data_IF_441824394194
#
_entry.id   IF_441824394194
#
_cell.length_a   1.000
_cell.length_b   1.000
_cell.length_c   1.000
_cell.angle_alpha   90.00
_cell.angle_beta   90.00
_cell.angle_gamma   90.00
#
_symmetry.space_group_name_H-M   'P 1'
#
loop_
_entity.id
_entity.type
_entity.pdbx_description
1 polymer ?
#
# COMPACT_ATOMS: atom_id res chain seq x y z
N UNK A 1 -24.14 -17.60 12.08
CA UNK A 1 -24.01 -18.39 13.64
C UNK A 1 -24.15 -16.89 14.47
N UNK A 2 -25.19 -16.81 15.41
CA UNK A 2 -25.01 -15.78 16.90
C UNK A 2 -23.45 -15.63 17.07
N UNK A 3 -22.86 -14.39 16.56
CA UNK A 3 -21.80 -14.04 17.46
C UNK A 3 -22.32 -14.46 19.12
N UNK A 4 -21.08 -14.05 19.75
CA UNK A 4 -20.79 -13.73 21.09
C UNK A 4 -20.83 -12.39 21.11
N UNK A 5 -22.11 -11.67 22.65
CA UNK A 5 -22.20 -10.34 22.49
C UNK A 5 -23.19 -9.45 21.97
N UNK A 6 -24.20 -9.79 21.05
CA UNK A 6 -24.79 -8.94 20.47
C UNK A 6 -24.20 -8.35 19.01
N UNK A 7 -23.08 -9.19 18.73
CA UNK A 7 -22.08 -9.01 17.13
C UNK A 7 -22.55 -9.87 16.64
N UNK A 8 -22.59 -9.72 15.50
CA UNK A 8 -22.31 -10.70 14.04
C UNK A 8 -21.31 -10.42 13.24
N UNK A 9 -20.98 -11.50 12.47
CA UNK A 9 -19.57 -11.48 11.81
C UNK A 9 -20.02 -11.33 10.03
N UNK A 10 -19.36 -9.79 9.97
CA UNK A 10 -19.59 -9.37 8.42
C UNK A 10 -19.08 -10.42 7.60
N UNK A 11 -19.46 -11.59 6.62
CA UNK A 11 -18.29 -12.16 5.74
C UNK A 11 -17.69 -11.95 4.75
N UNK A 12 -18.45 -10.87 4.52
CA UNK A 12 -17.76 -10.13 3.19
C UNK A 12 -16.45 -8.91 3.68
N UNK A 13 -16.43 -9.12 4.41
CA UNK A 13 -15.24 -8.04 5.38
C UNK A 13 -14.93 -8.20 6.47
N UNK A 14 -14.65 -10.22 6.11
CA UNK A 14 -13.77 -11.07 7.07
C UNK A 14 -12.99 -11.60 6.20
N UNK A 15 -11.63 -11.86 6.34
CA UNK A 15 -10.91 -12.43 5.23
C UNK A 15 -9.46 -12.76 5.64
N UNK A 16 -8.75 -13.67 4.81
CA UNK A 16 -7.66 -14.02 5.36
C UNK A 16 -6.21 -12.57 5.14
N UNK A 17 -5.41 -12.47 5.75
CA UNK A 17 -4.17 -11.42 5.28
C UNK A 17 -3.30 -11.81 5.83
N UNK A 18 -2.33 -11.56 5.60
CA UNK A 18 -0.51 -11.57 5.56
C UNK A 18 0.12 -10.41 6.15
N UNK A 19 0.13 -10.41 7.50
CA UNK A 19 0.97 -9.01 8.26
C UNK A 19 1.81 -9.29 8.68
N UNK A 20 3.01 -8.37 8.14
CA UNK A 20 4.34 -8.18 8.94
C UNK A 20 4.32 -7.67 10.58
N UNK A 21 4.56 -7.70 11.61
CA UNK A 21 5.42 -9.29 11.77
C UNK A 21 4.37 -10.78 11.84
N UNK A 22 3.32 -10.55 12.37
CA UNK A 22 2.04 -11.43 12.55
C UNK A 22 1.77 -12.50 11.44
N UNK A 23 2.52 -12.54 10.64
CA UNK A 23 2.16 -13.87 9.21
C UNK A 23 0.81 -13.75 8.66
N UNK A 24 0.56 -15.06 8.77
CA UNK A 24 -1.09 -15.11 8.53
C UNK A 24 -1.86 -15.13 9.41
N UNK A 25 -2.55 -14.17 9.10
CA UNK A 25 -4.39 -14.05 10.15
C UNK A 25 -5.53 -13.85 9.56
N UNK A 26 -6.42 -13.95 10.07
CA UNK A 26 -7.45 -13.63 9.68
C UNK A 26 -7.97 -12.51 10.44
N UNK A 27 -8.03 -11.37 9.63
CA UNK A 27 -8.93 -9.93 9.70
C UNK A 27 -11.04 -10.34 10.25
N UNK A 28 -11.09 -10.02 11.23
CA UNK A 28 -12.49 -10.21 11.39
C UNK A 28 -13.21 -8.70 11.91
N UNK A 29 -14.32 -8.63 10.76
CA UNK A 29 -15.31 -7.52 10.83
C UNK A 29 -16.60 -7.96 12.03
N UNK A 30 -16.80 -7.26 12.50
CA UNK A 30 -18.23 -7.56 13.27
C UNK A 30 -19.08 -6.43 13.56
N UNK A 31 -20.29 -6.54 12.90
CA UNK A 31 -21.23 -5.47 12.85
C UNK A 31 -22.37 -5.66 14.33
N UNK A 32 -22.81 -4.74 15.39
CA UNK A 32 -23.69 -4.57 15.97
C UNK A 32 -25.01 -5.66 16.12
N UNK A 33 -25.62 -6.42 16.42
CA UNK A 33 -27.14 -7.19 16.10
C UNK A 33 -28.02 -5.77 16.83
N UNK A 34 -28.12 -5.26 15.67
CA UNK A 34 -28.77 -3.84 16.53
C UNK A 34 -30.10 -3.67 16.01
N UNK A 35 -31.50 -3.54 16.80
CA UNK A 35 -32.59 -2.63 16.73
C UNK A 35 -32.13 -1.11 16.15
N UNK A 36 -33.39 -0.61 15.20
CA UNK A 36 -33.18 0.34 14.60
C UNK A 36 -32.70 1.85 15.94
N UNK A 37 -32.57 1.41 16.83
CA UNK A 37 -31.79 2.31 17.75
C UNK A 37 -30.41 2.01 18.34
N UNK A 38 -29.82 1.35 17.43
CA UNK A 38 -28.32 1.07 18.70
C UNK A 38 -27.56 1.82 18.29
N UNK A 39 -26.72 2.45 18.99
CA UNK A 39 -25.13 3.55 19.07
C UNK A 39 -24.28 2.68 18.36
N UNK A 40 -24.35 1.33 19.04
CA UNK A 40 -23.29 0.10 19.28
C UNK A 40 -22.59 0.32 17.89
N UNK A 41 -21.21 0.24 17.66
CA UNK A 41 -19.94 0.26 16.29
C UNK A 41 -19.90 -1.01 16.09
N UNK A 42 -18.88 -1.21 14.62
CA UNK A 42 -18.65 -2.39 14.63
C UNK A 42 -17.39 -2.52 15.49
N UNK A 43 -16.88 -3.83 15.31
CA UNK A 43 -15.68 -4.24 15.75
C UNK A 43 -14.82 -4.90 15.09
N UNK A 44 -13.52 -5.12 15.24
CA UNK A 44 -12.52 -5.68 14.54
C UNK A 44 -11.57 -6.16 15.25
N UNK A 45 -11.12 -7.34 14.82
CA UNK A 45 -9.56 -8.26 15.62
C UNK A 45 -8.99 -9.11 14.62
N UNK A 46 -7.66 -9.48 14.90
CA UNK A 46 -7.03 -10.62 14.08
C UNK A 46 -7.06 -11.36 14.98
N UNK A 47 -7.23 -12.46 14.09
CA UNK A 47 -7.07 -14.19 14.64
C UNK A 47 -5.67 -15.24 14.17
N UNK A 48 -5.37 -15.73 14.79
CA UNK A 48 -4.43 -16.87 14.08
C UNK A 48 -5.23 -17.99 14.63
N UNK A 49 -5.30 -19.18 13.61
CA UNK A 49 -5.85 -20.06 13.90
C UNK A 49 -7.61 -19.85 14.59
N UNK A 50 -8.40 -19.52 14.90
CA UNK A 50 -9.24 -18.65 15.76
C UNK A 50 -9.11 -18.13 16.67
N UNK A 51 -7.77 -18.13 17.05
CA UNK A 51 -7.54 -17.16 18.74
C UNK A 51 -7.48 -15.72 18.50
N UNK A 52 -7.82 -14.88 18.89
CA UNK A 52 -7.72 -13.46 18.93
C UNK A 52 -6.37 -13.03 19.38
N UNK A 53 -5.54 -12.45 18.17
CA UNK A 53 -4.16 -11.80 18.49
C UNK A 53 -4.10 -10.67 18.88
N UNK A 54 -5.28 -9.82 17.91
CA UNK A 54 -5.17 -8.36 18.38
C UNK A 54 -6.54 -8.11 17.96
N UNK A 55 -6.97 -6.94 19.11
CA UNK A 55 -8.14 -6.45 19.00
C UNK A 55 -8.41 -4.87 18.72
N UNK A 56 -8.74 -4.06 17.37
CA UNK A 56 -8.47 -2.82 17.51
C UNK A 56 -9.74 -2.05 17.91
N UNK A 57 -9.03 -0.65 18.29
CA UNK A 57 -9.98 -0.16 19.46
C UNK A 57 -10.39 0.42 18.41
N UNK A 58 -12.43 0.43 18.92
CA UNK A 58 -13.02 0.88 18.05
C UNK A 58 -13.57 2.38 17.63
N UNK A 59 -13.31 2.84 18.86
CA UNK A 59 -13.94 4.03 18.76
C UNK A 59 -13.16 5.13 18.85
N UNK A 60 -13.13 6.46 18.03
CA UNK A 60 -12.14 7.59 18.40
C UNK A 60 -13.00 9.49 18.12
N UNK A 61 -14.48 9.08 18.01
CA UNK A 61 -15.37 10.17 18.30
C UNK A 61 -16.73 9.39 18.99
N UNK A 62 -16.44 10.76 20.06
CA UNK A 62 -17.24 10.20 21.30
C UNK A 62 -18.20 10.93 20.83
N UNK A 63 -19.07 12.36 20.12
CA UNK A 63 -19.40 13.34 20.18
C UNK A 63 -20.95 13.18 19.56
N UNK A 64 -20.50 12.14 18.24
CA UNK A 64 -22.24 11.61 17.88
C UNK A 64 -22.58 10.85 17.92
N UNK A 65 -22.17 10.04 18.31
CA UNK A 65 -22.29 8.31 18.45
C UNK A 65 -23.71 8.09 18.97
N UNK A 66 -24.38 8.83 19.88
CA UNK A 66 -25.74 8.97 20.30
C UNK A 66 -26.73 9.76 19.49
N UNK A 67 -26.44 9.94 18.49
CA UNK A 67 -27.42 10.15 16.68
C UNK A 67 -27.10 9.59 15.84
N UNK A 68 -25.84 8.99 15.43
CA UNK A 68 -25.70 7.69 14.45
C UNK A 68 -25.30 6.23 14.52
N UNK A 69 -26.24 5.40 13.92
CA UNK A 69 -25.94 3.48 13.85
C UNK A 69 -25.00 3.73 13.07
N UNK A 70 -23.95 2.49 12.90
CA UNK A 70 -23.56 1.77 11.88
C UNK A 70 -23.65 1.29 10.74
N UNK A 71 -23.38 1.74 9.17
CA UNK A 71 -23.74 1.26 8.36
C UNK A 71 -23.28 -0.26 7.83
N UNK A 72 -22.76 -0.05 7.85
CA UNK A 72 -21.87 -1.03 7.17
C UNK A 72 -19.93 -0.93 6.92
N UNK A 73 -18.66 -1.83 6.71
CA UNK A 73 -17.56 -1.29 6.50
C UNK A 73 -17.38 -1.12 4.83
N UNK A 74 -17.24 0.10 4.65
CA UNK A 74 -17.08 0.59 3.10
C UNK A 74 -15.59 -0.16 2.42
N UNK A 75 -14.46 -0.47 3.31
CA UNK A 75 -13.15 -0.84 2.40
C UNK A 75 -12.27 -1.00 4.22
N UNK A 76 -11.43 -2.25 4.07
CA UNK A 76 -10.22 -2.42 4.73
C UNK A 76 -9.09 -2.62 3.37
N UNK A 77 -7.70 -2.33 4.34
CA UNK A 77 -6.61 -2.12 3.67
C UNK A 77 -5.10 -2.26 4.88
N UNK A 78 -4.07 -3.10 4.11
CA UNK A 78 -3.37 -3.51 5.06
C UNK A 78 -1.71 -2.54 4.62
N UNK A 79 -1.70 -1.12 4.36
CA UNK A 79 -0.69 -0.48 4.07
C UNK A 79 0.45 -1.09 5.11
N UNK A 80 1.79 -0.61 4.23
CA UNK A 80 2.44 0.20 5.17
C UNK A 80 3.08 1.54 5.04
N UNK A 81 1.83 1.97 5.58
CA UNK A 81 1.79 3.45 4.90
C UNK A 81 2.90 4.37 5.10
N UNK A 82 3.63 4.32 6.76
CA UNK A 82 5.10 5.11 6.80
C UNK A 82 6.02 4.93 6.79
N UNK A 83 6.40 3.58 5.98
CA UNK A 83 7.10 2.64 5.54
C UNK A 83 8.53 2.09 6.71
N UNK A 84 7.68 1.85 8.13
CA UNK A 84 8.53 1.54 8.96
C UNK A 84 8.56 0.02 8.89
N UNK A 85 8.21 -0.60 7.70
CA UNK A 85 8.42 -2.15 7.24
C UNK A 85 7.00 -3.31 8.18
N UNK A 86 6.25 -2.27 8.82
CA UNK A 86 4.82 -3.34 9.53
C UNK A 86 4.13 -2.90 8.85
N UNK A 87 2.91 -3.71 8.84
CA UNK A 87 1.60 -3.34 8.13
C UNK A 87 0.75 -2.71 8.99
N UNK A 88 0.55 -1.68 8.65
CA UNK A 88 -1.17 -0.80 9.25
C UNK A 88 -2.30 -1.30 9.21
N UNK A 89 -3.28 -0.49 9.10
CA UNK A 89 -4.80 -1.13 8.85
C UNK A 89 -5.52 0.15 8.81
N UNK A 90 -6.19 0.52 7.76
CA UNK A 90 -6.95 1.85 7.02
C UNK A 90 -8.27 0.55 7.27
N UNK A 91 -9.40 1.44 7.95
CA UNK A 91 -10.48 0.99 8.20
C UNK A 91 -11.96 2.43 7.58
N UNK A 92 -12.75 1.79 6.26
CA UNK A 92 -13.86 3.06 6.34
C UNK A 92 -15.11 2.62 6.83
N UNK A 93 -15.65 2.99 7.37
CA UNK A 93 -17.04 2.75 7.78
C UNK A 93 -17.87 3.79 7.46
N UNK A 94 -18.98 3.45 7.55
CA UNK A 94 -20.38 4.70 7.53
C UNK A 94 -21.46 4.38 8.24
N UNK A 95 -21.66 5.53 8.63
CA UNK A 95 -22.64 6.24 9.67
C UNK A 95 -23.81 6.31 9.37
N UNK A 96 -25.16 6.56 9.40
CA UNK A 96 -26.51 7.00 9.25
C UNK A 96 -26.71 7.62 10.45
N UNK A 97 -27.49 8.77 10.32
CA UNK A 97 -28.22 9.65 11.69
C UNK A 97 -29.39 8.89 11.78
N UNK A 98 -29.44 8.96 12.97
CA UNK A 98 -30.78 8.17 13.91
C UNK A 98 -32.18 8.39 13.61
N UNK A 99 -32.20 10.27 13.46
CA UNK A 99 -33.48 10.84 13.24
C UNK A 99 -32.73 11.67 11.75
N UNK A 100 -34.13 11.91 11.21
CA UNK A 100 -33.75 13.46 10.15
C UNK A 100 -33.56 12.71 8.40
N UNK A 101 -33.45 13.48 7.87
CA UNK A 101 -32.86 13.62 6.76
C UNK A 101 -31.54 13.74 6.31
N UNK A 102 -31.11 13.98 6.94
CA UNK A 102 -29.19 14.27 6.64
C UNK A 102 -28.92 12.82 6.07
N UNK A 103 -27.30 13.49 5.03
CA UNK A 103 -26.92 12.17 4.12
C UNK A 103 -26.08 11.59 5.38
N UNK A 104 -25.74 10.45 5.16
CA UNK A 104 -25.06 9.33 6.01
C UNK A 104 -23.55 10.04 6.08
N UNK A 105 -22.35 9.75 6.69
CA UNK A 105 -21.17 10.18 6.61
C UNK A 105 -20.18 8.92 6.78
N UNK A 106 -19.25 8.99 6.32
CA UNK A 106 -17.82 7.93 6.11
C UNK A 106 -17.15 8.49 7.62
N UNK A 107 -16.34 7.70 7.89
CA UNK A 107 -15.45 7.42 8.64
C UNK A 107 -14.15 6.95 8.40
N UNK A 108 -12.83 7.48 8.61
CA UNK A 108 -11.20 6.92 8.54
C UNK A 108 -11.14 6.46 9.98
N UNK A 109 -10.46 5.17 10.09
CA UNK A 109 -9.78 4.82 11.02
C UNK A 109 -8.37 4.18 10.58
N UNK A 110 -6.99 4.67 11.20
CA UNK A 110 -6.09 4.59 10.74
C UNK A 110 -5.38 4.16 12.11
N UNK A 111 -4.69 2.55 11.71
CA UNK A 111 -3.77 2.03 12.87
C UNK A 111 -2.39 2.15 12.28
N UNK A 112 -1.64 2.53 13.63
CA UNK A 112 -0.27 2.23 13.10
C UNK A 112 0.01 0.11 13.73
N UNK A 113 0.92 -0.36 13.25
CA UNK A 113 1.55 -1.80 13.30
C UNK A 113 3.12 -1.31 14.09
N UNK A 114 3.20 -2.63 14.27
CA UNK A 114 4.24 -2.32 15.19
C UNK A 114 5.04 -3.61 14.78
N UNK A 115 6.54 -3.42 15.15
CA UNK A 115 7.20 -4.78 15.27
C UNK A 115 6.45 -5.92 16.80
N UNK A 116 5.92 -5.41 18.19
CA UNK A 116 5.42 -6.34 18.08
C UNK A 116 4.17 -7.11 18.19
N UNK A 117 3.80 -6.53 16.67
CA UNK A 117 2.35 -7.16 16.28
C UNK A 117 0.87 -6.38 17.00
N UNK A 118 1.39 -5.24 17.56
CA UNK A 118 0.09 -4.79 18.04
C UNK A 118 0.41 -3.33 17.22
N UNK A 119 -1.08 -3.24 17.43
CA UNK A 119 -2.18 -2.10 16.75
C UNK A 119 -2.31 -0.72 17.32
N UNK A 120 -2.22 0.41 17.19
CA UNK A 120 -2.19 1.47 18.17
C UNK A 120 -3.23 2.37 16.84
N UNK A 121 -4.50 2.70 17.66
CA UNK A 121 -5.35 3.94 16.80
C UNK A 121 -4.86 5.27 16.91
N UNK A 122 -4.31 6.17 15.85
CA UNK A 122 -4.28 6.87 15.05
C UNK A 122 -4.94 8.03 15.32
N UNK A 123 -5.47 8.23 16.16
CA UNK A 123 -7.16 9.23 16.32
C UNK A 123 -7.04 10.47 15.98
N UNK A 124 -5.31 11.23 16.00
CA UNK A 124 -5.30 12.89 15.46
C UNK A 124 -5.44 12.80 14.03
N UNK A 125 -4.22 11.12 13.22
CA UNK A 125 -4.46 11.10 11.80
C UNK A 125 -5.68 10.93 11.23
N UNK A 126 -6.49 10.11 11.68
CA UNK A 126 -7.77 9.51 11.62
C UNK A 126 -9.10 11.09 11.67
N UNK A 127 -8.86 11.89 12.40
CA UNK A 127 -9.60 13.08 12.69
C UNK A 127 -9.53 14.16 11.28
N UNK A 128 -8.14 14.13 10.92
CA UNK A 128 -7.29 15.15 9.93
C UNK A 128 -7.67 14.75 8.64
N UNK A 129 -8.02 13.04 8.61
CA UNK A 129 -8.57 12.61 6.91
C UNK A 129 -9.75 12.32 6.67
N UNK A 130 -10.41 12.41 8.23
CA UNK A 130 -11.85 12.99 7.93
C UNK A 130 -11.95 14.28 7.35
N UNK A 131 -11.45 15.27 8.07
CA UNK A 131 -11.59 16.37 7.91
C UNK A 131 -11.20 16.92 6.39
N UNK A 132 -10.27 16.59 6.04
CA UNK A 132 -9.46 16.97 4.60
C UNK A 132 -9.96 15.99 3.82
N UNK A 133 -10.65 15.21 3.67
CA UNK A 133 -11.05 13.76 2.59
C UNK A 133 -12.55 14.23 2.44
N UNK A 134 -13.28 14.64 0.93
CA UNK A 134 -14.52 15.00 0.78
C UNK A 134 -15.13 13.80 0.31
N UNK A 135 -14.07 12.47 -0.46
CA UNK A 135 -14.94 11.41 -0.73
C UNK A 135 -13.50 10.32 0.05
N UNK A 136 -13.91 9.40 0.77
CA UNK A 136 -13.17 8.46 1.65
C UNK A 136 -13.02 7.52 1.02
N UNK A 137 -12.04 6.94 0.35
CA UNK A 137 -11.44 5.96 -0.81
C UNK A 137 -10.18 5.82 0.01
N UNK A 138 -9.47 4.05 -0.17
CA UNK A 138 -8.68 3.66 0.62
C UNK A 138 -7.60 4.56 -0.08
N UNK A 139 -7.28 4.77 -1.56
CA UNK A 139 -6.52 5.30 -2.19
C UNK A 139 -6.49 7.00 -2.06
N UNK A 140 -7.76 7.83 -1.61
CA UNK A 140 -7.80 9.00 -1.04
C UNK A 140 -6.93 9.28 0.29
N UNK A 141 -7.35 8.10 0.85
CA UNK A 141 -6.27 7.99 2.36
C UNK A 141 -4.77 7.92 2.37
N UNK A 142 -5.13 6.83 1.43
CA UNK A 142 -2.88 6.84 1.10
C UNK A 142 -2.62 7.80 0.49
N UNK A 143 -3.06 8.57 -0.16
CA UNK A 143 -2.71 9.86 -1.05
C UNK A 143 -2.45 10.96 0.30
N UNK A 144 -3.69 11.23 1.47
CA UNK A 144 -3.22 12.31 2.39
C UNK A 144 -2.25 11.40 2.94
N UNK A 145 -2.29 10.11 3.61
CA UNK A 145 -0.71 10.15 4.39
C UNK A 145 0.63 10.18 4.13
N UNK A 146 0.39 10.20 2.12
CA UNK A 146 1.38 10.57 1.87
C UNK A 146 2.37 8.87 1.47
N UNK A 147 1.38 7.80 1.95
CA UNK A 147 1.60 6.75 1.27
C UNK A 147 1.40 6.33 0.36
N UNK A 148 0.72 7.22 -0.72
CA UNK A 148 1.46 7.26 -2.29
C UNK A 148 2.50 8.85 -2.83
N UNK A 149 3.00 9.22 -1.92
CA UNK A 149 4.47 9.78 -1.97
C UNK A 149 5.29 8.53 -1.38
N UNK A 150 5.42 7.38 -1.94
CA UNK A 150 6.74 6.89 -1.89
C UNK A 150 7.42 7.70 -2.07
N UNK A 151 8.78 7.80 -1.08
CA UNK A 151 9.88 8.60 -0.76
C UNK A 151 10.11 9.74 -2.38
N UNK A 152 9.30 10.80 -2.02
CA UNK A 152 10.27 11.30 -3.34
C UNK A 152 11.34 11.17 -3.80
N UNK A 153 11.41 10.40 -4.84
CA UNK A 153 12.43 10.10 -5.27
C UNK A 153 13.70 10.77 -5.41
N UNK A 154 14.88 10.18 -4.43
CA UNK A 154 15.91 10.82 -3.54
C UNK A 154 16.38 11.86 -4.51
N UNK A 155 16.17 12.85 -3.81
CA UNK A 155 16.35 14.24 -4.72
C UNK A 155 17.60 14.30 -5.51
N UNK A 156 17.54 14.50 -6.64
CA UNK A 156 19.13 14.22 -7.47
C UNK A 156 19.09 13.07 -8.68
N UNK A 157 18.28 11.86 -8.58
CA UNK A 157 18.44 10.36 -9.44
C UNK A 157 18.20 11.06 -10.96
N UNK A 158 17.41 12.61 -11.07
CA UNK A 158 17.23 12.80 -12.81
C UNK A 158 18.54 13.65 -13.38
N UNK A 159 19.22 14.41 -12.22
CA UNK A 159 20.68 15.40 -12.06
C UNK A 159 21.49 13.97 -12.29
N UNK A 160 21.77 13.43 -11.71
CA UNK A 160 22.94 12.12 -12.05
C UNK A 160 22.37 11.04 -13.21
N UNK A 161 21.48 10.72 -13.74
CA UNK A 161 21.09 10.30 -14.66
C UNK A 161 21.88 11.13 -16.23
N UNK A 162 21.62 12.72 -15.60
CA UNK A 162 21.66 13.47 -17.05
C UNK A 162 23.05 13.86 -16.93
N UNK A 163 24.37 13.63 -15.72
CA UNK A 163 25.32 13.99 -15.35
C UNK A 163 26.06 12.41 -16.38
N UNK A 164 25.60 11.16 -15.58
CA UNK A 164 26.01 10.05 -16.09
C UNK A 164 25.17 9.93 -17.87
N UNK A 165 24.48 10.38 -18.01
CA UNK A 165 24.90 10.04 -19.95
C UNK A 165 25.58 11.29 -20.36
N UNK A 166 25.82 12.55 -20.18
CA UNK A 166 27.08 13.02 -20.66
C UNK A 166 27.95 12.42 -20.30
N UNK A 167 28.16 12.01 -19.12
CA UNK A 167 29.89 11.52 -18.77
C UNK A 167 30.11 10.20 -20.29
N UNK A 168 28.69 9.51 -20.44
CA UNK A 168 29.58 8.25 -21.33
C UNK A 168 29.02 7.95 -23.14
N UNK A 169 29.01 9.85 -23.29
CA UNK A 169 29.08 10.21 -24.89
C UNK A 169 29.77 9.07 -25.14
N UNK A 170 29.12 7.94 -26.38
CA UNK A 170 29.39 7.14 -27.57
C UNK A 170 28.60 7.23 -28.72
N UNK A 171 28.53 7.30 -30.09
CA UNK A 171 28.28 6.50 -31.07
C UNK A 171 27.45 5.13 -30.78
N UNK A 172 28.07 5.07 -29.82
CA UNK A 172 26.96 2.86 -29.62
C UNK A 172 25.64 3.12 -28.95
N UNK A 173 25.17 4.29 -28.74
CA UNK A 173 23.98 4.30 -28.36
C UNK A 173 23.26 5.05 -29.19
N UNK A 174 21.49 3.98 -29.38
CA UNK A 174 20.96 4.87 -30.83
C UNK A 174 19.34 5.10 -29.89
N UNK A 175 19.44 4.89 -28.71
CA UNK A 175 18.12 5.10 -28.05
C UNK A 175 18.07 5.12 -26.45
N UNK A 176 17.38 5.68 -25.57
CA UNK A 176 17.21 6.02 -24.71
C UNK A 176 15.86 5.40 -23.54
N UNK A 177 15.45 4.86 -22.89
CA UNK A 177 14.22 4.63 -21.80
C UNK A 177 14.24 5.07 -20.32
N UNK A 178 13.16 4.98 -19.79
CA UNK A 178 13.53 4.56 -18.94
C UNK A 178 11.78 3.86 -18.19
N UNK A 179 12.15 2.95 -17.21
CA UNK A 179 10.96 1.68 -16.89
C UNK A 179 11.10 1.66 -15.41
N UNK A 180 9.93 1.47 -15.18
CA UNK A 180 9.95 0.65 -13.62
C UNK A 180 10.48 -0.53 -13.47
N UNK A 181 11.23 -1.58 -13.47
CA UNK A 181 11.99 -2.60 -12.89
C UNK A 181 11.73 -2.71 -11.40
N UNK A 182 12.36 -2.25 -10.58
CA UNK A 182 11.46 -2.37 -9.26
C UNK A 182 10.44 -1.37 -8.66
N UNK A 183 10.35 -1.44 -7.52
CA UNK A 183 9.52 -0.66 -6.20
C UNK A 183 9.51 0.75 -5.29
N UNK A 184 10.77 1.08 -5.99
CA UNK A 184 11.25 2.41 -5.44
C UNK A 184 10.84 3.44 -5.70
N UNK A 185 9.71 3.89 -6.91
CA UNK A 185 9.84 4.98 -7.63
C UNK A 185 10.57 5.81 -8.10
N UNK A 186 11.84 5.48 -8.54
CA UNK A 186 13.11 5.37 -9.32
C UNK A 186 13.15 5.02 -10.60
N UNK A 187 12.52 5.36 -11.97
CA UNK A 187 12.70 4.32 -13.03
C UNK A 187 14.13 4.00 -13.37
N UNK A 188 14.80 3.14 -13.76
CA UNK A 188 15.75 2.69 -14.13
C UNK A 188 16.28 3.35 -15.45
N UNK A 189 17.31 3.76 -16.28
CA UNK A 189 16.98 4.33 -17.54
C UNK A 189 17.78 2.59 -18.11
N UNK A 190 17.29 3.15 -19.42
CA UNK A 190 17.65 2.03 -20.21
C UNK A 190 18.23 2.57 -21.65
N UNK A 191 19.53 2.45 -21.99
CA UNK A 191 20.17 2.39 -23.16
C UNK A 191 20.20 1.67 -24.27
N UNK A 192 20.00 1.43 -25.41
CA UNK A 192 19.58 0.68 -26.21
C UNK A 192 20.82 0.70 -27.27
N UNK A 193 21.82 -0.28 -27.46
CA UNK A 193 23.03 -0.24 -28.52
C UNK A 193 22.45 0.18 -30.17
N UNK A 194 23.50 0.27 -30.88
CA UNK A 194 23.12 0.12 -31.95
C UNK A 194 23.32 -1.34 -32.80
N UNK A 195 23.69 -2.22 -31.90
CA UNK A 195 23.83 -3.45 -33.08
C UNK A 195 23.93 -4.54 -31.60
N UNK A 196 23.43 -5.72 -31.69
CA UNK A 196 23.59 -7.04 -30.55
C UNK A 196 24.84 -7.03 -30.08
N UNK A 197 25.95 -6.37 -30.89
CA UNK A 197 27.54 -6.82 -30.08
C UNK A 197 27.45 -5.40 -28.61
N UNK A 198 26.96 -4.43 -29.21
CA UNK A 198 26.52 -3.35 -28.33
C UNK A 198 25.86 -4.02 -26.97
N UNK A 199 24.78 -4.35 -27.61
CA UNK A 199 23.42 -5.08 -26.54
C UNK A 199 22.77 -3.64 -26.03
N UNK A 200 22.16 -3.74 -24.46
CA UNK A 200 21.53 -2.86 -24.54
C UNK A 200 22.33 -2.85 -22.22
N UNK A 201 21.80 -1.69 -22.00
CA UNK A 201 22.35 -1.14 -20.67
C UNK A 201 21.49 -0.98 -19.38
N UNK A 202 21.37 -1.03 -18.54
CA UNK A 202 20.17 -0.57 -17.56
C UNK A 202 21.56 0.31 -16.23
N UNK A 203 20.47 1.54 -16.32
CA UNK A 203 21.50 1.57 -15.08
C UNK A 203 20.40 2.32 -14.10
N UNK A 204 21.05 2.14 -12.35
CA UNK A 204 19.68 2.52 -11.40
C UNK A 204 20.43 3.55 -10.52
N UNK A 205 19.76 4.27 -9.89
CA UNK A 205 20.19 5.08 -8.48
C UNK A 205 20.12 4.84 -7.55
N UNK A 206 21.31 4.58 -7.18
CA UNK A 206 21.07 3.74 -5.54
C UNK A 206 22.43 4.55 -4.96
N UNK A 207 22.17 4.80 -3.48
CA UNK A 207 23.05 5.20 -2.65
C UNK A 207 23.49 6.43 -3.28
N UNK A 208 23.04 7.46 -3.92
CA UNK A 208 23.57 8.46 -4.38
C UNK A 208 24.15 8.92 -5.48
N UNK A 209 23.97 7.94 -6.33
CA UNK A 209 25.05 7.07 -7.40
C UNK A 209 24.50 6.15 -8.67
N UNK A 210 25.11 6.60 -9.82
CA UNK A 210 24.46 5.89 -10.55
C UNK A 210 25.12 4.67 -10.69
N UNK A 211 24.60 3.46 -10.39
CA UNK A 211 24.81 1.95 -10.89
C UNK A 211 24.57 1.31 -12.08
N UNK A 212 25.11 0.98 -13.04
CA UNK A 212 24.92 0.14 -14.40
C UNK A 212 25.25 -1.01 -14.62
N UNK A 213 24.56 -1.97 -15.59
CA UNK A 213 24.90 -3.17 -15.83
C UNK A 213 24.46 -3.57 -17.32
N UNK A 214 25.10 -4.11 -17.75
CA UNK A 214 25.29 -4.22 -19.63
C UNK A 214 24.43 -5.67 -19.48
N UNK A 215 23.37 -5.73 -20.75
CA UNK A 215 22.77 -7.00 -21.50
C UNK A 215 23.70 -7.58 -22.24
N UNK A 216 23.67 -8.50 -22.73
CA UNK A 216 24.08 -9.20 -23.55
C UNK A 216 23.45 -9.37 -25.21
N UNK A 217 22.25 -8.55 -25.07
CA UNK A 217 21.30 -8.19 -25.94
C UNK A 217 20.60 -6.86 -26.34
N UNK A 218 20.04 -6.35 -27.66
CA UNK A 218 19.51 -5.79 -27.74
C UNK A 218 18.47 -5.52 -26.98
N UNK A 219 17.44 -6.59 -26.76
CA UNK A 219 15.83 -6.59 -26.26
C UNK A 219 15.70 -7.86 -25.10
N UNK A 220 15.07 -7.39 -24.45
CA UNK A 220 14.76 -7.42 -22.75
C UNK A 220 12.94 -7.75 -22.71
N UNK A 221 13.11 -8.59 -21.64
CA UNK A 221 11.59 -8.41 -20.95
C UNK A 221 12.01 -8.13 -19.84
N UNK A 222 10.43 -7.53 -19.23
CA UNK A 222 10.56 -7.26 -18.03
C UNK A 222 9.09 -7.14 -16.97
N UNK A 223 9.19 -7.42 -15.78
CA UNK A 223 7.80 -7.67 -14.96
C UNK A 223 8.00 -6.31 -14.44
N UNK A 224 6.82 -5.16 -15.31
CA UNK A 224 6.90 -3.74 -14.04
C UNK A 224 6.92 -3.84 -12.71
N UNK A 225 7.71 -3.29 -12.12
CA UNK A 225 7.62 -3.42 -10.45
C UNK A 225 7.68 -4.52 -9.75
N UNK A 226 8.32 -5.31 -10.59
CA UNK A 226 8.23 -6.85 -10.22
C UNK A 226 9.81 -7.29 -9.94
N UNK A 227 10.72 -6.64 -10.49
CA UNK A 227 12.20 -6.74 -9.99
C UNK A 227 12.89 -7.71 -10.50
N UNK A 228 11.86 -8.08 -11.68
CA UNK A 228 12.32 -9.51 -12.70
C UNK A 228 12.28 -8.65 -13.91
N UNK A 229 13.84 -9.44 -14.46
CA UNK A 229 14.11 -9.12 -16.53
C UNK A 229 14.71 -10.88 -16.71
N UNK A 230 14.01 -10.73 -18.10
CA UNK A 230 14.37 -12.15 -18.42
C UNK A 230 15.46 -11.41 -19.89
N UNK A 231 16.64 -11.69 -20.02
CA UNK A 231 17.42 -11.62 -21.11
C UNK A 231 18.00 -12.69 -21.09
N UNK A 232 17.40 -13.34 -22.81
CA UNK A 232 17.40 -14.58 -23.59
C UNK A 232 18.92 -14.42 -24.42
N UNK A 233 19.32 -15.62 -23.77
CA UNK A 233 20.96 -15.95 -24.97
C UNK A 233 20.83 -17.10 -25.53
N UNK A 234 20.54 -16.44 -26.65
CA UNK A 234 20.40 -17.94 -27.56
C UNK A 234 19.43 -18.60 -27.11
N UNK A 235 19.23 -19.97 -26.77
CA UNK A 235 18.19 -20.99 -27.06
C UNK A 235 17.85 -21.59 -25.97
N UNK A 236 18.46 -20.40 -24.78
CA UNK A 236 18.30 -20.49 -23.43
C UNK A 236 17.58 -19.68 -22.49
N UNK A 237 16.50 -19.27 -22.00
CA UNK A 237 16.13 -17.71 -21.58
C UNK A 237 16.61 -18.13 -19.81
N UNK A 238 17.49 -16.96 -19.91
CA UNK A 238 17.73 -16.58 -18.31
C UNK A 238 16.88 -15.52 -17.53
N UNK A 239 16.56 -15.90 -16.38
CA UNK A 239 16.09 -15.29 -16.01
C UNK A 239 17.05 -14.72 -14.53
N UNK A 240 17.28 -13.20 -14.43
CA UNK A 240 17.88 -12.61 -13.77
C UNK A 240 16.93 -11.92 -12.41
N UNK A 241 17.20 -11.95 -11.66
CA UNK A 241 16.75 -11.47 -10.06
C UNK A 241 17.87 -9.97 -9.77
N UNK A 242 17.00 -9.39 -10.03
CA UNK A 242 17.88 -7.54 -9.71
C UNK A 242 17.39 -7.57 -7.97
N UNK A 243 18.23 -7.81 -7.07
CA UNK A 243 18.47 -7.57 -6.14
C UNK A 243 19.24 -6.38 -5.33
#
# INVERSE_FOLDING_TARGET
GTGENGYRIIRDQTFEANLNPLGKVTFVSYEPEAGENSTADARFELKDGGRTVAVLDGVYKDNNREKERFQKVEAVSFPDYNSDGFNDIIIICSYLPMSGTEAGRSEVRIYSGSESGAFTLEKGLSEAADSALAEKTVQSVLGFLGAGKKNEAPAGWKQAYIDYLQAQDGEEWVGYQLIYLNDDDIPELVKIGNSEAVGCMIAAYAGGSVVDNQLNRLYFSYIEKGNLLCNSEGNMDSYYDLV
#
